data_IF_701333254614
#
_entry.id   IF_701333254614
#
_cell.length_a   1.000
_cell.length_b   1.000
_cell.length_c   1.000
_cell.angle_alpha   90.00
_cell.angle_beta   90.00
_cell.angle_gamma   90.00
#
_symmetry.space_group_name_H-M   'P 1'
#
loop_
_entity.id
_entity.type
_entity.pdbx_description
1 polymer ?
#
# COMPACT_ATOMS: atom_id res chain seq x y z
N UNK A 1 0.87 32.51 13.63
CA UNK A 1 -0.42 31.65 13.12
C UNK A 1 0.56 30.38 14.17
N UNK A 2 0.18 30.25 15.48
CA UNK A 2 1.49 28.76 15.98
C UNK A 2 0.91 27.55 14.81
N UNK A 3 1.70 26.62 14.60
CA UNK A 3 1.07 25.59 13.75
C UNK A 3 0.20 24.90 14.52
N UNK A 4 -0.76 23.98 13.98
CA UNK A 4 -1.65 23.09 14.62
C UNK A 4 -1.38 22.24 15.53
N UNK A 5 -1.49 22.03 16.84
CA UNK A 5 -0.90 21.21 17.73
C UNK A 5 -2.59 20.55 18.59
N UNK A 6 -1.68 19.13 19.45
CA UNK A 6 -2.70 19.01 20.17
C UNK A 6 -3.36 19.55 21.57
N UNK A 7 -4.32 19.48 21.40
CA UNK A 7 -5.21 20.53 22.91
C UNK A 7 -5.24 19.10 23.98
N UNK A 8 -5.52 19.81 25.05
CA UNK A 8 -5.74 19.22 26.38
C UNK A 8 -6.79 18.64 26.25
N UNK A 9 -7.98 18.86 25.70
CA UNK A 9 -9.60 18.23 25.25
C UNK A 9 -9.20 17.37 24.08
N UNK A 10 -8.41 17.34 23.29
CA UNK A 10 -7.88 16.16 22.19
C UNK A 10 -7.38 14.92 23.28
N UNK A 11 -6.50 15.48 23.97
CA UNK A 11 -5.99 14.53 25.09
C UNK A 11 -6.90 13.95 25.96
N UNK A 12 -7.91 14.21 26.52
CA UNK A 12 -9.17 13.17 27.28
C UNK A 12 -9.84 12.74 26.06
N UNK A 13 -9.98 13.15 25.09
CA UNK A 13 -10.99 12.24 24.21
C UNK A 13 -10.09 10.95 23.75
N UNK A 14 -8.47 10.92 23.69
CA UNK A 14 -7.79 9.59 23.38
C UNK A 14 -7.69 9.35 24.56
N UNK A 15 -7.37 9.98 25.41
CA UNK A 15 -7.71 8.92 26.50
C UNK A 15 -8.81 8.10 27.05
N UNK A 16 -9.93 8.63 26.81
CA UNK A 16 -11.07 7.92 26.74
C UNK A 16 -10.88 7.05 25.90
N UNK A 17 -10.96 7.06 24.25
CA UNK A 17 -10.53 5.92 23.73
C UNK A 17 -9.69 4.79 24.22
N UNK A 18 -8.68 5.62 24.48
CA UNK A 18 -7.46 4.60 24.87
C UNK A 18 -7.80 3.62 26.09
N UNK A 19 -8.44 4.22 27.36
CA UNK A 19 -9.25 3.40 28.21
C UNK A 19 -10.20 2.40 27.82
N UNK A 20 -11.46 2.74 26.96
CA UNK A 20 -11.83 1.58 26.42
C UNK A 20 -11.55 1.13 25.68
N UNK A 21 -10.25 0.73 25.11
CA UNK A 21 -9.70 0.04 24.12
C UNK A 21 -10.12 0.14 22.84
N UNK A 22 -10.43 1.10 22.68
CA UNK A 22 -11.42 1.40 21.48
C UNK A 22 -10.46 1.98 20.82
N UNK A 23 -9.57 1.27 19.72
CA UNK A 23 -8.38 1.55 18.37
C UNK A 23 -9.03 2.89 17.37
N UNK A 24 -10.26 2.01 17.36
CA UNK A 24 -11.13 2.22 15.71
C UNK A 24 -11.01 4.35 16.29
N UNK A 25 -11.79 4.29 17.38
CA UNK A 25 -12.38 5.52 17.44
C UNK A 25 -11.20 6.19 17.61
N UNK A 26 -9.91 5.73 18.23
CA UNK A 26 -8.45 6.59 18.89
C UNK A 26 -7.93 7.21 16.94
N UNK A 27 -7.50 6.37 16.57
CA UNK A 27 -7.07 6.23 15.66
C UNK A 27 -7.78 7.21 14.58
N UNK A 28 -9.15 6.93 14.36
CA UNK A 28 -10.14 8.04 13.64
C UNK A 28 -10.43 9.50 14.17
N UNK A 29 -10.02 9.76 15.45
CA UNK A 29 -9.93 10.78 16.06
C UNK A 29 -8.44 11.44 15.83
N UNK A 30 -7.62 10.92 15.67
CA UNK A 30 -6.21 11.21 15.05
C UNK A 30 -6.38 11.86 13.80
N UNK A 31 -6.90 11.30 13.13
CA UNK A 31 -6.93 11.09 11.90
C UNK A 31 -7.51 12.64 11.15
N UNK A 32 -8.74 13.27 12.07
CA UNK A 32 -9.77 14.10 11.52
C UNK A 32 -8.79 15.51 12.33
N UNK A 33 -7.88 15.38 12.92
CA UNK A 33 -7.88 16.57 13.78
C UNK A 33 -6.51 17.80 12.67
N UNK A 34 -7.18 18.63 12.61
CA UNK A 34 -6.03 19.51 11.39
C UNK A 34 -4.84 19.87 12.01
N UNK A 35 -4.00 19.61 10.90
CA UNK A 35 -2.20 19.13 11.09
C UNK A 35 -2.01 18.47 11.03
N UNK A 36 -3.08 17.34 11.29
CA UNK A 36 -2.22 15.81 11.44
C UNK A 36 -1.62 15.27 10.12
N UNK A 37 -0.68 14.91 10.15
CA UNK A 37 0.36 14.26 9.38
C UNK A 37 -0.01 12.67 8.49
N UNK A 38 -1.20 12.71 8.41
CA UNK A 38 -1.53 11.45 8.14
C UNK A 38 -1.22 9.94 8.80
N UNK A 39 -0.72 10.02 9.59
CA UNK A 39 -0.28 8.91 10.24
C UNK A 39 -1.83 7.93 11.15
N UNK A 40 -2.35 8.57 11.93
CA UNK A 40 -3.81 8.37 11.94
C UNK A 40 -4.68 7.48 11.15
N UNK A 41 -4.44 8.28 9.73
CA UNK A 41 -5.31 7.43 8.61
C UNK A 41 -4.69 6.34 8.30
N UNK A 42 -3.21 6.01 8.27
CA UNK A 42 -2.60 4.66 7.68
C UNK A 42 -2.93 4.01 8.80
N UNK A 43 -2.96 3.88 9.87
CA UNK A 43 -3.15 3.52 11.58
C UNK A 43 -4.46 2.81 11.41
N UNK A 44 -5.84 3.08 10.68
CA UNK A 44 -7.07 3.20 10.83
C UNK A 44 -7.11 2.23 9.58
N UNK A 45 -6.59 2.44 8.51
CA UNK A 45 -6.54 1.02 7.43
C UNK A 45 -6.12 -0.78 7.92
N UNK A 46 -4.99 -0.25 8.88
CA UNK A 46 -4.68 -1.43 9.07
C UNK A 46 -5.55 -2.34 10.85
N UNK A 47 -6.70 -1.28 11.19
CA UNK A 47 -7.21 -1.61 12.31
C UNK A 47 -8.36 -1.89 11.60
N UNK A 48 -8.98 -1.36 10.47
CA UNK A 48 -9.71 -2.11 10.16
C UNK A 48 -10.22 -2.61 9.00
N UNK A 49 -8.74 -3.18 8.83
CA UNK A 49 -8.41 -3.75 7.80
C UNK A 49 -9.30 -3.94 6.03
N UNK A 50 -9.33 -2.27 5.57
CA UNK A 50 -10.78 -2.12 4.82
C UNK A 50 -9.84 -1.66 3.56
N UNK A 51 -8.70 -1.89 3.68
CA UNK A 51 -8.22 -0.86 2.48
C UNK A 51 -6.26 -2.14 2.56
N UNK A 52 -5.65 -1.80 0.93
CA UNK A 52 -4.45 -2.52 0.41
C UNK A 52 -3.41 -2.48 1.29
N UNK A 53 -3.15 -1.34 1.89
CA UNK A 53 -1.85 -1.40 2.74
C UNK A 53 -2.20 -1.73 3.94
N UNK A 54 -3.69 -1.54 4.67
CA UNK A 54 -3.69 -2.27 5.99
C UNK A 54 -3.68 -3.69 6.08
N UNK A 55 -3.86 -3.95 5.10
CA UNK A 55 -3.72 -5.78 4.66
C UNK A 55 -3.01 -6.19 4.65
N UNK A 56 -1.89 -5.80 3.68
CA UNK A 56 -0.52 -6.18 3.55
C UNK A 56 0.07 -5.50 4.52
N UNK A 57 0.07 -4.94 5.79
CA UNK A 57 1.04 -4.69 6.83
C UNK A 57 0.67 -5.81 8.22
N UNK A 58 -0.50 -5.99 7.83
CA UNK A 58 -1.30 -6.90 9.20
C UNK A 58 -0.76 -8.71 8.69
N UNK A 59 -0.51 -8.85 7.37
CA UNK A 59 -0.38 -10.06 6.49
C UNK A 59 1.40 -10.15 6.74
N UNK A 60 1.87 -9.18 6.71
CA UNK A 60 3.31 -8.93 6.81
C UNK A 60 3.81 -9.59 8.29
N UNK A 61 3.23 -8.65 9.07
CA UNK A 61 3.57 -8.81 10.64
C UNK A 61 2.93 -10.33 10.97
N UNK A 62 2.04 -10.71 10.24
CA UNK A 62 1.47 -12.42 10.72
C UNK A 62 2.74 -13.60 10.25
N UNK A 63 3.16 -13.07 8.86
CA UNK A 63 4.06 -13.99 8.18
C UNK A 63 5.56 -13.56 8.99
N UNK A 64 6.07 -12.75 9.39
CA UNK A 64 6.93 -12.52 10.35
C UNK A 64 6.97 -12.99 11.14
N UNK A 65 6.07 -12.90 12.10
CA UNK A 65 5.55 -13.53 13.41
C UNK A 65 5.64 -15.08 12.95
N UNK A 66 5.37 -15.77 12.31
CA UNK A 66 5.44 -17.08 11.63
C UNK A 66 6.84 -17.74 10.98
N UNK A 67 7.71 -16.86 10.11
CA UNK A 67 8.65 -17.24 10.03
C UNK A 67 9.87 -17.54 10.51
N UNK A 68 9.68 -16.24 11.53
CA UNK A 68 11.11 -15.99 12.29
C UNK A 68 10.75 -16.28 13.81
N UNK A 69 9.29 -15.80 14.27
CA UNK A 69 8.88 -16.42 15.74
C UNK A 69 8.43 -17.77 15.99
N UNK A 70 7.97 -18.42 14.89
CA UNK A 70 7.09 -19.83 14.72
C UNK A 70 5.69 -19.28 14.93
N UNK A 71 5.32 -18.08 15.61
CA UNK A 71 3.89 -17.92 15.69
C UNK A 71 3.13 -17.22 15.03
N UNK A 72 1.67 -18.15 15.17
CA UNK A 72 0.25 -17.58 14.46
C UNK A 72 -0.62 -17.46 15.49
N UNK A 73 -1.05 -15.85 15.39
CA UNK A 73 -2.17 -15.09 16.06
C UNK A 73 -3.34 -14.83 15.85
N UNK A 74 -4.40 -15.01 16.21
CA UNK A 74 -6.12 -15.15 16.23
C UNK A 74 -5.81 -13.36 16.22
N UNK A 75 -7.35 -12.67 15.42
CA UNK A 75 -7.52 -12.01 15.63
C UNK A 75 -7.67 -10.99 16.65
N UNK A 76 -8.05 -11.52 18.29
CA UNK A 76 -7.95 -11.06 19.53
C UNK A 76 -6.44 -10.90 19.37
N UNK A 77 -5.42 -12.17 19.49
CA UNK A 77 -4.40 -11.65 20.33
C UNK A 77 -3.28 -10.66 19.13
N UNK A 78 -3.77 -10.45 17.93
CA UNK A 78 -3.68 -9.40 17.17
C UNK A 78 -4.35 -7.30 17.56
N UNK A 79 -5.46 -7.77 17.93
CA UNK A 79 -6.45 -6.97 18.90
C UNK A 79 -5.87 -6.11 19.85
N UNK A 80 -5.68 -7.11 21.06
CA UNK A 80 -4.73 -6.71 22.19
C UNK A 80 -3.10 -6.26 21.75
N UNK A 81 -2.75 -6.98 20.78
CA UNK A 81 -0.89 -6.04 20.64
C UNK A 81 -1.51 -4.31 19.92
N UNK A 82 -2.79 -4.39 19.23
CA UNK A 82 -3.23 -3.07 18.71
C UNK A 82 -3.50 -2.48 19.62
N UNK A 83 -4.10 -2.65 21.32
CA UNK A 83 -4.67 -2.43 22.32
C UNK A 83 -3.21 -1.60 22.78
N UNK A 84 -2.19 -2.72 22.94
CA UNK A 84 -0.67 -1.91 23.89
C UNK A 84 -0.08 -1.52 22.95
N UNK A 85 -0.52 -0.78 21.74
CA UNK A 85 0.93 0.18 20.77
C UNK A 85 -0.29 0.97 21.73
N UNK A 86 -1.65 1.39 20.71
CA UNK A 86 -2.69 1.95 20.97
C UNK A 86 -1.79 3.26 22.59
N UNK A 87 -1.89 2.36 23.47
CA UNK A 87 -1.73 3.02 25.01
C UNK A 87 -0.45 3.32 25.25
N UNK A 88 0.98 2.48 24.08
CA UNK A 88 2.16 3.65 24.27
C UNK A 88 2.12 5.25 23.12
N UNK A 89 1.51 5.09 22.19
CA UNK A 89 1.42 5.86 21.86
C UNK A 89 1.12 7.19 22.19
N UNK A 90 -0.10 6.95 23.20
CA UNK A 90 -1.03 7.90 24.11
C UNK A 90 0.31 8.62 24.62
N UNK A 91 0.96 7.53 25.33
CA UNK A 91 2.09 8.23 26.75
C UNK A 91 3.27 8.70 26.20
N UNK A 92 3.50 8.41 24.76
CA UNK A 92 4.69 9.68 23.94
C UNK A 92 3.34 11.53 23.68
N UNK A 93 2.30 11.28 23.33
CA UNK A 93 1.36 11.95 23.07
C UNK A 93 1.65 13.17 24.16
N UNK A 94 1.32 12.37 25.83
CA UNK A 94 1.33 12.75 26.66
C UNK A 94 2.52 13.61 27.68
N UNK A 95 3.67 12.58 27.54
CA UNK A 95 5.04 13.03 27.50
C UNK A 95 5.30 14.73 26.67
N UNK A 96 5.18 14.83 25.59
CA UNK A 96 5.06 16.06 24.84
C UNK A 96 4.50 17.02 24.84
N UNK A 97 2.84 16.98 25.54
CA UNK A 97 1.57 17.97 25.80
C UNK A 97 2.60 18.27 27.12
N UNK A 98 3.10 17.12 28.54
CA UNK A 98 4.14 17.73 29.25
C UNK A 98 4.80 18.69 28.87
N UNK A 99 5.83 18.66 27.99
CA UNK A 99 6.68 19.56 27.50
C UNK A 99 6.53 21.27 27.19
N UNK A 100 4.75 21.14 26.75
CA UNK A 100 4.06 22.18 25.92
C UNK A 100 4.22 22.31 24.20
N UNK A 101 4.91 21.35 24.32
CA UNK A 101 4.69 20.84 22.48
C UNK A 101 3.94 20.05 21.98
N UNK A 102 3.04 20.79 21.52
CA UNK A 102 1.69 20.76 21.23
C UNK A 102 2.05 19.87 19.60
N UNK A 103 2.43 20.22 18.83
CA UNK A 103 2.95 19.87 17.42
C UNK A 103 3.25 18.66 16.95
N UNK A 104 4.24 18.12 18.40
CA UNK A 104 5.17 16.83 18.51
C UNK A 104 3.80 16.17 19.43
N UNK A 105 2.58 16.55 19.75
CA UNK A 105 2.31 15.85 20.62
C UNK A 105 1.08 15.11 19.37
N UNK A 106 1.11 16.12 18.52
CA UNK A 106 -0.71 15.66 17.53
C UNK A 106 -0.01 15.10 16.19
N UNK A 107 1.63 15.06 15.92
CA UNK A 107 2.60 14.58 14.88
C UNK A 107 3.79 13.82 15.75
N UNK A 108 3.90 13.06 16.23
CA UNK A 108 4.66 12.45 16.74
C UNK A 108 5.74 12.13 16.10
N UNK A 109 7.21 11.87 16.47
CA UNK A 109 8.34 12.39 16.00
C UNK A 109 8.82 10.59 15.29
N UNK A 110 8.80 9.87 14.49
CA UNK A 110 8.91 8.78 13.99
C UNK A 110 9.97 7.43 15.05
N UNK A 111 11.20 8.48 15.61
CA UNK A 111 11.68 7.94 16.74
C UNK A 111 10.76 7.20 17.76
N UNK A 112 9.61 7.64 18.15
CA UNK A 112 9.08 7.44 19.49
C UNK A 112 7.72 6.75 18.91
N UNK A 113 7.40 6.85 17.61
CA UNK A 113 6.28 5.95 16.84
C UNK A 113 7.07 4.81 16.61
N UNK A 114 8.15 4.30 15.98
CA UNK A 114 9.04 3.22 16.32
C UNK A 114 9.30 2.39 17.64
N UNK A 115 9.77 3.57 18.99
CA UNK A 115 9.43 2.44 20.20
C UNK A 115 8.32 2.04 20.61
N UNK A 116 7.19 2.80 20.45
CA UNK A 116 6.02 2.40 20.43
C UNK A 116 5.94 0.69 20.03
N UNK A 117 6.25 0.57 18.68
CA UNK A 117 6.04 -0.86 17.99
C UNK A 117 7.01 -1.56 18.57
N UNK A 118 8.15 -1.48 18.33
CA UNK A 118 9.20 -1.71 19.09
C UNK A 118 9.02 -2.82 20.37
N UNK A 119 8.49 -2.02 21.41
CA UNK A 119 7.63 -2.19 22.50
C UNK A 119 6.35 -3.12 22.53
N UNK A 120 5.95 -2.73 21.67
CA UNK A 120 4.31 -3.97 21.64
C UNK A 120 5.12 -5.36 20.84
N UNK A 121 6.03 -5.20 20.39
CA UNK A 121 6.23 -6.46 19.42
C UNK A 121 7.15 -7.03 20.25
N UNK A 122 8.02 -6.29 20.79
CA UNK A 122 8.91 -7.17 21.95
C UNK A 122 8.31 -7.79 23.01
N UNK A 123 6.77 -7.54 23.49
CA UNK A 123 5.83 -7.79 24.46
C UNK A 123 5.19 -8.90 24.24
N UNK A 124 5.24 -9.29 22.86
CA UNK A 124 4.38 -10.59 22.28
C UNK A 124 5.61 -11.44 21.85
N UNK A 125 7.01 -10.52 22.15
CA UNK A 125 7.95 -11.69 21.75
C UNK A 125 8.21 -12.53 20.19
N UNK A 126 7.90 -11.15 19.55
CA UNK A 126 7.88 -11.17 18.25
C UNK A 126 8.93 -9.97 17.59
N UNK A 127 9.71 -10.46 16.70
CA UNK A 127 11.05 -9.56 16.57
C UNK A 127 10.31 -7.87 15.68
N UNK A 128 10.87 -6.94 16.67
CA UNK A 128 10.01 -5.45 15.84
C UNK A 128 10.40 -5.24 14.46
N UNK A 129 11.23 -6.19 14.05
CA UNK A 129 11.19 -6.11 12.27
C UNK A 129 10.10 -6.72 11.37
N UNK A 130 8.73 -7.47 12.10
CA UNK A 130 7.50 -7.67 11.91
C UNK A 130 6.67 -6.21 11.74
N UNK A 131 7.04 -5.01 12.06
CA UNK A 131 6.62 -3.76 11.60
C UNK A 131 7.35 -3.58 10.51
N UNK A 132 6.14 -3.41 9.33
CA UNK A 132 6.49 -2.77 7.95
C UNK A 132 7.63 -1.95 7.49
N UNK A 133 7.47 -0.74 8.41
CA UNK A 133 8.36 0.71 8.17
C UNK A 133 9.77 0.09 8.66
N UNK A 134 9.92 -0.74 9.59
CA UNK A 134 10.99 -1.11 10.43
C UNK A 134 12.64 -1.18 10.05
N UNK A 135 12.51 -1.77 9.02
CA UNK A 135 13.81 -1.93 8.52
C UNK A 135 14.41 -0.93 7.78
N UNK A 136 13.34 -0.27 6.92
CA UNK A 136 13.53 1.10 6.07
C UNK A 136 14.29 2.23 7.10
N UNK A 137 13.57 2.14 8.06
CA UNK A 137 14.08 3.52 9.21
C UNK A 137 15.04 3.01 9.43
N UNK A 138 15.48 2.16 9.99
CA UNK A 138 16.77 1.57 10.38
C UNK A 138 18.06 1.81 9.51
N UNK A 139 17.68 1.73 8.03
CA UNK A 139 18.58 1.82 7.09
C UNK A 139 18.86 3.33 6.89
N UNK A 140 17.65 4.44 6.93
CA UNK A 140 17.93 5.48 7.04
C UNK A 140 18.33 6.23 8.46
N UNK A 141 18.43 5.98 9.50
CA UNK A 141 19.16 6.06 10.52
C UNK A 141 20.40 5.43 10.73
N UNK A 142 20.97 4.83 9.73
CA UNK A 142 22.63 4.18 9.74
C UNK A 142 23.15 5.23 8.80
N UNK A 143 22.59 5.99 7.73
CA UNK A 143 22.58 6.81 6.54
C UNK A 143 23.31 8.41 7.18
N UNK A 144 21.95 8.51 8.39
CA UNK A 144 21.70 9.46 9.72
C UNK A 144 22.90 9.23 10.16
N UNK A 145 23.70 8.49 10.66
CA UNK A 145 25.19 8.19 11.69
C UNK A 145 26.05 8.72 11.06
N UNK A 146 26.26 8.07 9.51
CA UNK A 146 27.39 8.72 8.83
C UNK A 146 27.38 10.17 8.19
N UNK A 147 26.66 10.55 8.39
CA UNK A 147 25.95 12.41 8.22
C UNK A 147 26.46 13.02 9.43
N UNK A 148 26.02 12.24 10.12
CA UNK A 148 26.16 12.80 11.65
C UNK A 148 27.95 12.97 12.08
N UNK A 149 28.92 11.83 11.61
CA UNK A 149 29.95 11.61 11.51
C UNK A 149 31.03 12.61 10.73
N UNK A 150 30.65 12.64 9.88
CA UNK A 150 30.90 13.61 8.23
C UNK A 150 31.31 15.10 9.14
N UNK A 151 29.64 15.79 9.67
CA UNK A 151 29.31 16.69 10.20
C UNK A 151 30.33 17.02 11.18
N UNK A 152 30.59 16.60 11.88
CA UNK A 152 31.31 16.41 12.91
C UNK A 152 32.99 16.39 12.82
N UNK A 153 33.53 15.71 12.01
CA UNK A 153 34.78 15.41 11.03
C UNK A 153 34.89 17.15 10.67
N UNK A 154 33.65 17.58 10.10
CA UNK A 154 33.98 19.12 9.34
C UNK A 154 33.59 20.35 10.70
N UNK A 155 33.04 20.08 11.54
CA UNK A 155 33.12 20.82 12.19
C UNK A 155 34.44 21.31 13.39
N UNK A 156 34.86 19.87 13.53
CA UNK A 156 36.21 19.66 14.51
C UNK A 156 37.26 20.09 13.52
N UNK A 157 37.28 20.57 12.19
CA UNK A 157 38.49 20.99 10.94
C UNK A 157 37.88 22.42 11.27
N UNK A 158 36.93 23.00 11.83
CA UNK A 158 36.63 24.76 12.12
C UNK A 158 37.13 24.88 13.74
N UNK A 159 37.44 23.98 14.45
CA UNK A 159 37.15 24.32 16.11
C UNK A 159 36.18 24.42 16.30
N UNK A 160 34.72 23.72 15.81
CA UNK A 160 33.59 23.96 16.76
C UNK A 160 33.42 21.99 17.44
N UNK A 161 32.40 22.41 18.09
CA UNK A 161 31.85 20.94 18.74
C UNK A 161 30.09 21.09 18.58
N UNK A 162 30.09 20.27 18.28
CA UNK A 162 28.75 19.68 17.98
C UNK A 162 27.59 19.14 19.01
N UNK A 163 26.57 19.84 19.43
CA UNK A 163 26.20 19.31 20.74
C UNK A 163 25.54 17.79 20.18
N UNK A 164 25.32 17.16 21.48
CA UNK A 164 24.40 16.16 20.86
C UNK A 164 22.88 15.88 20.69
N UNK A 165 22.44 17.11 20.93
CA UNK A 165 20.86 17.53 20.52
C UNK A 165 21.10 17.90 19.22
N UNK A 166 21.82 18.36 18.71
CA UNK A 166 22.63 18.76 16.73
C UNK A 166 22.97 16.93 16.37
N UNK A 167 23.81 16.49 17.01
CA UNK A 167 23.56 15.24 16.36
C UNK A 167 22.52 14.21 16.38
N UNK A 168 21.91 14.01 17.55
CA UNK A 168 20.70 13.54 16.97
C UNK A 168 19.88 14.14 16.40
N UNK A 169 20.11 15.52 16.15
CA UNK A 169 18.90 15.82 15.04
C UNK A 169 19.29 14.99 13.30
N UNK A 170 21.00 15.45 13.28
CA UNK A 170 21.47 14.83 12.21
C UNK A 170 20.93 13.37 11.75
N UNK A 171 20.95 12.60 12.81
CA UNK A 171 21.02 10.95 13.01
C UNK A 171 19.80 10.97 12.19
N UNK A 172 18.42 11.42 12.87
CA UNK A 172 17.11 11.13 12.83
C UNK A 172 16.52 11.70 11.69
N UNK A 173 17.31 12.98 10.91
CA UNK A 173 16.11 12.94 10.25
C UNK A 173 16.31 12.72 8.89
N UNK A 174 17.14 11.83 8.39
CA UNK A 174 16.46 10.49 6.67
C UNK A 174 15.74 9.81 7.71
N UNK A 175 15.56 9.22 8.81
CA UNK A 175 14.26 8.85 8.88
C UNK A 175 12.80 9.23 8.62
N UNK A 176 12.95 10.72 9.33
CA UNK A 176 11.90 11.43 9.73
C UNK A 176 11.50 11.67 7.89
N UNK A 177 11.84 11.68 7.04
CA UNK A 177 12.26 12.01 5.89
C UNK A 177 11.22 11.04 4.68
N UNK A 178 11.65 9.82 5.40
CA UNK A 178 11.15 8.87 4.75
C UNK A 178 9.59 8.25 5.58
N UNK A 179 9.73 8.82 6.62
CA UNK A 179 8.49 8.28 7.67
C UNK A 179 7.10 9.55 6.79
N UNK A 180 7.84 10.48 7.04
CA UNK A 180 7.09 11.36 6.22
C UNK A 180 6.36 11.27 4.68
N UNK A 181 6.88 10.70 4.00
CA UNK A 181 7.00 10.46 2.35
C UNK A 181 6.22 8.95 2.80
N UNK A 182 5.99 8.19 3.83
CA UNK A 182 5.21 7.37 4.19
C UNK A 182 3.93 7.53 4.74
N UNK A 183 3.51 9.00 5.30
CA UNK A 183 2.63 9.27 5.78
C UNK A 183 1.77 10.09 4.14
N UNK A 184 2.31 10.86 3.54
CA UNK A 184 1.86 11.63 2.85
C UNK A 184 0.84 10.56 1.72
N UNK A 185 -0.49 10.62 1.95
CA UNK A 185 -1.59 9.73 1.00
C UNK A 185 -2.22 10.81 -0.21
N UNK A 186 -1.38 11.39 -0.59
CA UNK A 186 -1.88 12.11 -2.27
C UNK A 186 -1.32 11.49 -3.28
N UNK A 187 -0.44 10.34 -3.07
CA UNK A 187 0.15 9.31 -4.03
C UNK A 187 -1.32 8.30 -3.78
N UNK A 188 -1.84 7.99 -4.84
CA UNK A 188 -2.51 6.74 -4.72
C UNK A 188 -2.09 5.55 -4.00
N UNK A 189 -2.62 4.87 -2.98
CA UNK A 189 -2.30 3.95 -2.16
C UNK A 189 -2.17 2.72 -2.08
N UNK A 190 -1.52 2.20 -3.25
CA UNK A 190 -0.88 1.65 -4.05
C UNK A 190 0.82 1.93 -4.43
N UNK A 191 0.91 2.96 -4.27
CA UNK A 191 2.68 3.63 -4.52
C UNK A 191 2.76 3.26 -3.40
N UNK A 192 2.46 2.91 -2.43
CA UNK A 192 2.96 2.39 -0.76
C UNK A 192 3.67 1.49 -0.95
N UNK A 193 2.86 0.47 -1.67
CA UNK A 193 3.06 -1.41 -1.91
C UNK A 193 4.60 -1.33 -2.94
N UNK A 194 4.72 -0.41 -3.97
CA UNK A 194 5.62 -0.91 -4.60
C UNK A 194 6.53 -0.15 -4.78
N UNK A 195 6.32 1.17 -4.14
CA UNK A 195 7.64 2.39 -3.89
C UNK A 195 7.74 2.27 -2.54
N UNK A 196 7.59 1.71 -1.52
CA UNK A 196 7.99 0.87 -0.57
C UNK A 196 9.28 -0.17 -0.88
N UNK A 197 9.45 -0.71 -2.19
CA UNK A 197 9.95 -1.40 -2.87
C UNK A 197 10.73 -0.50 -4.00
N UNK A 198 10.59 0.75 -4.08
CA UNK A 198 10.92 1.36 -5.47
C UNK A 198 11.83 2.84 -4.48
N UNK A 199 11.31 2.77 -3.11
CA UNK A 199 11.77 3.51 -2.43
C UNK A 199 13.68 2.63 -1.97
N UNK A 200 13.60 1.40 -2.43
CA UNK A 200 15.11 1.09 -2.62
C UNK A 200 16.30 1.49 -3.23
N UNK A 201 16.11 2.09 -3.85
CA UNK A 201 16.76 3.10 -4.46
C UNK A 201 17.29 4.14 -3.32
N UNK A 202 16.90 5.20 -2.42
CA UNK A 202 17.20 5.61 -1.62
C UNK A 202 17.72 5.14 0.05
N UNK A 203 17.56 3.49 0.05
CA UNK A 203 18.47 3.36 1.12
C UNK A 203 19.59 2.53 0.63
N UNK A 204 20.48 3.31 0.22
CA UNK A 204 21.98 2.76 -0.40
C UNK A 204 22.49 2.11 0.54
N UNK A 205 22.30 2.61 1.89
CA UNK A 205 22.92 1.50 2.95
C UNK A 205 22.40 0.59 3.48
N UNK A 206 21.15 -0.30 2.70
CA UNK A 206 20.90 -1.60 3.62
C UNK A 206 21.88 -2.48 2.64
N UNK A 207 22.31 -3.60 3.50
CA UNK A 207 22.96 -4.81 3.17
C UNK A 207 21.72 -5.20 1.73
N UNK A 208 22.54 -6.39 0.89
CA UNK A 208 21.60 -6.32 -0.46
C UNK A 208 21.04 -7.88 -0.03
N UNK A 209 21.58 -8.28 0.99
CA UNK A 209 21.02 -9.71 1.50
C UNK A 209 19.55 -9.26 2.04
N UNK A 210 19.73 -8.36 3.02
CA UNK A 210 18.13 -7.82 3.87
C UNK A 210 17.72 -7.15 2.92
N UNK A 211 17.81 -6.93 2.54
CA UNK A 211 17.17 -6.11 0.63
C UNK A 211 16.30 -6.80 0.33
N UNK A 212 16.84 -7.66 -0.49
CA UNK A 212 15.94 -8.95 -0.89
C UNK A 212 15.41 -9.79 0.00
N UNK A 213 15.78 -9.58 1.11
CA UNK A 213 14.50 -10.11 2.08
C UNK A 213 13.14 -9.38 2.33
N UNK A 214 13.56 -8.38 2.54
CA UNK A 214 12.78 -7.24 2.83
C UNK A 214 11.46 -7.37 1.73
N UNK A 215 12.13 -7.15 0.11
CA UNK A 215 11.73 -7.17 -1.17
C UNK A 215 10.23 -8.47 -0.93
N UNK A 216 11.34 -9.31 -0.93
CA UNK A 216 10.44 -10.92 -0.90
C UNK A 216 9.19 -10.88 -0.12
N UNK A 217 9.36 -10.34 1.44
CA UNK A 217 8.21 -10.59 2.41
C UNK A 217 7.30 -9.93 2.23
N UNK A 218 7.59 -8.05 1.52
CA UNK A 218 6.75 -7.82 1.51
C UNK A 218 5.78 -7.70 0.64
N UNK A 219 6.20 -8.54 -0.67
CA UNK A 219 5.42 -8.70 -1.96
C UNK A 219 5.07 -10.27 -1.73
N UNK A 220 5.30 -11.35 -0.69
CA UNK A 220 4.46 -12.37 -0.21
C UNK A 220 2.87 -11.91 0.32
N UNK A 221 3.30 -10.23 1.01
CA UNK A 221 2.23 -10.16 2.01
C UNK A 221 1.27 -9.28 1.05
N UNK A 222 1.59 -8.42 0.39
CA UNK A 222 1.07 -8.06 -0.86
C UNK A 222 0.17 -8.65 -1.42
N UNK A 223 0.30 -9.81 -2.13
CA UNK A 223 0.03 -10.95 -2.91
C UNK A 223 -1.22 -11.50 -2.06
N UNK A 224 -0.68 -11.98 -0.59
CA UNK A 224 -1.38 -12.56 0.16
C UNK A 224 -2.62 -12.06 0.35
N UNK A 225 -2.47 -10.49 0.35
CA UNK A 225 -3.79 -9.52 0.79
C UNK A 225 -4.50 -9.32 0.42
N UNK A 226 -4.67 -9.69 -1.32
CA UNK A 226 -5.24 -9.57 -2.53
C UNK A 226 -6.78 -10.66 -1.87
N UNK A 227 -5.95 -11.60 -1.34
CA UNK A 227 -7.04 -12.48 -0.94
C UNK A 227 -7.37 -12.99 0.29
N UNK A 228 -7.46 -11.75 0.93
CA UNK A 228 -7.75 -11.24 2.53
C UNK A 228 -9.13 -10.54 2.61
N UNK A 229 -10.45 -10.89 3.14
CA UNK A 229 -11.38 -11.02 3.44
C UNK A 229 -11.42 -9.40 4.49
N UNK A 230 -11.85 -8.38 4.33
CA UNK A 230 -12.56 -7.29 4.98
C UNK A 230 -12.51 -7.84 6.62
N UNK A 231 -12.70 -7.11 7.72
CA UNK A 231 -13.12 -7.57 8.74
C UNK A 231 -14.59 -7.11 9.83
N UNK A 232 -15.59 -6.51 8.20
CA UNK A 232 -16.44 -6.10 8.32
C UNK A 232 -17.80 -6.80 9.13
N UNK A 233 -17.45 -8.11 8.63
CA UNK A 233 -18.32 -9.37 8.29
C UNK A 233 -18.20 -10.26 9.76
N UNK A 234 -18.91 -10.10 10.85
CA UNK A 234 -18.17 -11.09 12.15
C UNK A 234 -18.62 -12.55 11.82
N UNK A 235 -19.79 -12.53 10.65
CA UNK A 235 -20.09 -13.93 10.31
C UNK A 235 -19.60 -14.56 8.84
N UNK A 236 -18.71 -13.98 8.46
CA UNK A 236 -17.84 -14.76 7.64
C UNK A 236 -16.26 -14.26 7.71
N UNK A 237 -15.42 -14.98 8.21
CA UNK A 237 -14.00 -15.49 8.79
C UNK A 237 -12.78 -16.28 7.78
N UNK A 238 -12.18 -15.60 7.36
CA UNK A 238 -10.93 -15.97 6.83
C UNK A 238 -10.96 -15.52 4.89
N UNK A 239 -10.48 -16.20 4.42
CA UNK A 239 -9.45 -15.32 3.26
C UNK A 239 -10.59 -16.16 2.08
N UNK A 240 -10.48 -15.24 1.05
CA UNK A 240 -11.43 -15.69 0.01
C UNK A 240 -11.98 -16.69 -1.09
N UNK A 241 -10.43 -17.61 -0.80
CA UNK A 241 -10.45 -19.06 -1.34
C UNK A 241 -10.71 -19.67 -0.28
N UNK A 242 -10.62 -19.81 0.41
CA UNK A 242 -10.85 -20.45 1.96
C UNK A 242 -11.44 -19.48 3.37
N UNK A 243 -12.75 -19.67 3.59
CA UNK A 243 -13.16 -19.28 4.79
C UNK A 243 -14.22 -20.02 5.19
N UNK A 244 -15.02 -19.14 6.68
CA UNK A 244 -16.09 -20.06 7.38
C UNK A 244 -16.84 -19.11 7.53
N UNK A 245 -18.33 -19.42 7.43
CA UNK A 245 -19.39 -18.35 7.20
C UNK A 245 -20.57 -19.10 8.35
N UNK A 246 -21.09 -18.10 9.00
CA UNK A 246 -22.02 -18.62 9.75
C UNK A 246 -23.33 -18.90 9.05
N UNK A 247 -24.31 -19.95 9.29
CA UNK A 247 -25.47 -20.07 8.79
C UNK A 247 -26.94 -19.25 9.48
N UNK A 248 -27.80 -19.14 8.84
CA UNK A 248 -28.99 -18.72 9.35
C UNK A 248 -29.27 -19.36 10.44
N UNK A 249 -29.18 -20.56 10.85
CA UNK A 249 -29.23 -21.31 12.31
C UNK A 249 -28.41 -21.32 13.53
N UNK A 250 -27.34 -20.21 13.57
CA UNK A 250 -26.18 -20.31 13.71
C UNK A 250 -25.18 -21.21 13.73
N UNK A 251 -24.94 -21.67 12.96
CA UNK A 251 -23.86 -23.25 12.72
C UNK A 251 -22.57 -22.20 11.69
N UNK A 252 -21.60 -23.06 12.13
CA UNK A 252 -20.21 -22.58 11.50
C UNK A 252 -20.23 -23.92 10.50
N UNK A 253 -19.93 -23.21 9.03
CA UNK A 253 -19.40 -23.69 7.95
C UNK A 253 -18.14 -23.29 7.41
N UNK A 254 -17.36 -24.56 6.75
CA UNK A 254 -16.27 -24.32 6.29
C UNK A 254 -16.50 -24.39 4.48
N UNK A 255 -15.97 -23.44 4.20
CA UNK A 255 -15.91 -22.90 2.23
C UNK A 255 -14.78 -23.02 1.74
N UNK A 256 -14.29 -24.15 1.24
CA UNK A 256 -13.14 -24.26 0.49
C UNK A 256 -13.26 -24.35 -1.25
N UNK A 257 -13.02 -22.92 -1.83
CA UNK A 257 -13.47 -22.68 -3.01
C UNK A 257 -12.28 -24.25 -3.64
N UNK A 258 -12.44 -24.95 -4.49
CA UNK A 258 -11.19 -25.69 -5.55
C UNK A 258 -11.23 -25.01 -6.77
N UNK A 259 -10.78 -24.50 -7.05
CA UNK A 259 -10.49 -24.26 -8.52
C UNK A 259 -9.74 -25.28 -9.42
N UNK A 260 -11.08 -25.89 -10.29
CA UNK A 260 -10.72 -26.79 -11.18
C UNK A 260 -10.05 -25.98 -12.90
N UNK A 261 -9.01 -26.59 -13.16
CA UNK A 261 -9.18 -26.41 -14.43
C UNK A 261 -10.33 -26.63 -15.05
N UNK A 262 -11.01 -25.66 -15.89
CA UNK A 262 -11.89 -26.15 -16.16
C UNK A 262 -13.82 -25.79 -15.42
N UNK A 263 -14.18 -24.60 -15.23
CA UNK A 263 -15.50 -24.59 -15.41
C UNK A 263 -16.86 -24.02 -14.69
N UNK A 264 -16.51 -24.82 -13.65
CA UNK A 264 -17.47 -25.56 -12.62
C UNK A 264 -17.23 -25.40 -11.19
N UNK A 265 -17.24 -24.75 -10.48
CA UNK A 265 -17.38 -24.32 -9.21
C UNK A 265 -17.94 -25.13 -8.42
N UNK A 266 -16.83 -26.11 -7.63
CA UNK A 266 -17.20 -26.90 -6.71
C UNK A 266 -17.42 -26.05 -4.47
N UNK A 267 -18.11 -25.48 -4.30
CA UNK A 267 -17.73 -25.32 -2.72
C UNK A 267 -18.41 -26.97 -2.01
N UNK A 268 -16.85 -27.01 -1.45
CA UNK A 268 -17.13 -28.10 -0.75
C UNK A 268 -17.12 -27.64 0.90
N UNK A 269 -18.63 -27.80 1.18
CA UNK A 269 -18.86 -27.88 2.34
C UNK A 269 -18.40 -28.88 3.59
N UNK A 270 -17.63 -28.85 4.49
CA UNK A 270 -16.93 -29.70 5.78
C UNK A 270 -18.10 -28.79 6.91
N UNK A 271 -18.08 -29.41 7.83
CA UNK A 271 -18.03 -29.64 9.64
C UNK A 271 -17.13 -29.15 9.86
N UNK A 272 -17.12 -27.91 10.88
CA UNK A 272 -15.84 -27.39 11.54
C UNK A 272 -15.73 -27.98 12.67
N UNK A 273 -14.32 -28.16 13.35
CA UNK A 273 -14.68 -29.14 14.33
C UNK A 273 -14.82 -27.97 15.86
N UNK A 274 -14.81 -28.55 16.59
CA UNK A 274 -15.12 -27.96 17.89
C UNK A 274 -13.98 -26.91 18.17
N UNK A 275 -12.59 -27.35 18.35
CA UNK A 275 -11.34 -26.19 18.91
C UNK A 275 -11.55 -25.40 17.64
N UNK A 276 -12.15 -24.90 16.11
CA UNK A 276 -12.27 -24.29 15.09
C UNK A 276 -13.02 -23.07 15.60
N UNK A 277 -14.33 -23.84 15.97
CA UNK A 277 -15.44 -22.95 16.29
C UNK A 277 -15.14 -22.21 17.02
N UNK A 278 -15.10 -22.62 18.42
CA UNK A 278 -14.33 -21.83 19.33
C UNK A 278 -13.59 -20.59 18.79
N UNK A 279 -12.79 -20.60 18.09
CA UNK A 279 -11.72 -19.55 17.17
C UNK A 279 -12.58 -18.46 16.77
N UNK A 280 -13.87 -19.34 16.01
CA UNK A 280 -14.62 -17.86 15.08
C UNK A 280 -15.71 -17.32 15.73
N UNK A 281 -15.72 -18.35 16.97
CA UNK A 281 -16.84 -18.06 17.93
C UNK A 281 -16.67 -16.46 18.52
N UNK A 282 -14.84 -16.66 19.67
CA UNK A 282 -14.41 -15.51 19.73
C UNK A 282 -13.79 -14.50 19.24
N UNK A 283 -13.40 -14.81 17.67
CA UNK A 283 -13.10 -13.66 15.89
C UNK A 283 -14.79 -13.26 16.12
N UNK A 284 -15.92 -13.76 16.11
CA UNK A 284 -16.95 -12.76 15.96
C UNK A 284 -17.29 -12.12 16.97
N UNK A 285 -17.48 -12.49 18.53
CA UNK A 285 -17.41 -11.43 19.51
C UNK A 285 -16.73 -10.45 19.39
N UNK A 286 -15.17 -10.12 18.67
CA UNK A 286 -14.57 -9.47 19.03
C UNK A 286 -14.90 -8.75 18.18
N UNK A 287 -15.25 -9.21 16.37
CA UNK A 287 -15.66 -8.40 15.43
C UNK A 287 -16.86 -7.34 16.08
N UNK A 288 -18.29 -7.82 16.91
CA UNK A 288 -19.40 -7.65 17.00
C UNK A 288 -18.99 -6.33 18.60
N UNK A 289 -17.84 -6.45 19.31
CA UNK A 289 -17.83 -5.52 19.76
C UNK A 289 -17.17 -4.37 19.19
N UNK A 290 -16.51 -4.78 18.28
CA UNK A 290 -15.52 -3.71 17.42
C UNK A 290 -16.93 -2.65 16.90
N UNK A 291 -17.82 -3.75 16.21
CA UNK A 291 -18.67 -3.00 15.46
C UNK A 291 -19.82 -2.21 16.57
N UNK A 292 -20.06 -2.41 17.38
CA UNK A 292 -20.78 -1.62 19.29
C UNK A 292 -19.78 -0.43 19.20
N UNK A 293 -18.53 -0.55 19.55
CA UNK A 293 -17.73 0.50 19.99
C UNK A 293 -17.64 1.19 18.71
N UNK A 294 -17.68 1.16 17.69
CA UNK A 294 -17.86 2.42 16.43
C UNK A 294 -18.52 3.23 16.69
N UNK A 295 -19.59 3.08 17.54
CA UNK A 295 -20.71 4.47 17.81
C UNK A 295 -20.66 4.40 18.94
N UNK A 296 -19.27 4.16 19.61
CA UNK A 296 -19.57 5.10 21.30
C UNK A 296 -18.39 6.06 21.10
N UNK A 297 -18.83 7.46 20.36
CA UNK A 297 -18.27 8.41 20.60
C UNK A 297 -17.89 9.26 21.89
N UNK A 298 -16.79 9.66 22.22
CA UNK A 298 -17.13 10.89 23.25
C UNK A 298 -17.86 11.88 23.38
N UNK A 299 -18.47 12.67 24.32
CA UNK A 299 -18.78 13.64 23.73
C UNK A 299 -18.57 15.15 23.00
N UNK A 300 -17.24 14.88 23.61
CA UNK A 300 -16.07 15.98 23.05
C UNK A 300 -15.38 15.57 21.72
N UNK A 301 -15.96 14.60 20.78
CA UNK A 301 -15.78 14.65 19.37
C UNK A 301 -17.03 14.25 18.58
N UNK A 302 -16.60 15.23 17.67
CA UNK A 302 -17.65 15.78 16.80
C UNK A 302 -18.59 14.57 15.98
N UNK A 303 -17.98 13.38 16.01
CA UNK A 303 -18.75 12.06 15.84
C UNK A 303 -18.91 11.26 13.91
N UNK A 304 -17.45 12.02 13.36
CA UNK A 304 -16.78 12.04 12.24
C UNK A 304 -16.41 10.79 12.40
N UNK A 305 -16.42 9.67 11.79
CA UNK A 305 -15.87 8.54 10.76
C UNK A 305 -15.16 9.21 9.50
N UNK A 306 -13.88 9.19 9.89
CA UNK A 306 -12.93 9.19 8.90
C UNK A 306 -12.74 8.27 7.91
N UNK A 307 -12.53 8.55 6.64
CA UNK A 307 -12.69 6.75 5.38
C UNK A 307 -10.86 6.36 5.92
N UNK A 308 -10.91 5.17 5.45
CA UNK A 308 -9.49 4.95 5.36
C UNK A 308 -9.05 5.23 4.03
N UNK A 309 -7.52 5.51 3.80
CA UNK A 309 -7.00 5.30 2.59
C UNK A 309 -7.66 4.86 1.31
N UNK A 310 -8.09 5.35 0.52
CA UNK A 310 -8.57 3.74 -0.54
C UNK A 310 -9.54 3.11 -0.08
N UNK A 311 -10.96 2.53 0.45
CA UNK A 311 -11.51 1.92 1.13
C UNK A 311 -11.89 1.49 0.02
N UNK A 312 -11.81 -0.23 0.36
CA UNK A 312 -12.38 -1.05 -0.88
C UNK A 312 -13.98 -0.94 -1.01
N UNK A 313 -14.49 -0.53 -0.34
CA UNK A 313 -15.74 0.08 -0.92
C UNK A 313 -16.50 0.96 -1.52
N UNK A 314 -15.29 1.96 -1.92
CA UNK A 314 -15.86 3.05 -2.23
C UNK A 314 -14.75 3.22 -4.49
N UNK A 315 -13.93 2.25 -4.21
CA UNK A 315 -13.46 2.35 -5.92
C UNK A 315 -12.46 0.92 -5.74
N UNK A 316 -13.59 -0.20 -5.92
CA UNK A 316 -13.00 -1.11 -7.24
C UNK A 316 -12.60 -0.25 -8.34
N UNK A 317 -11.17 -0.11 -8.39
CA UNK A 317 -10.50 -0.64 -10.08
C UNK A 317 -11.30 -1.72 -10.16
N UNK A 318 -12.16 -1.74 -11.49
CA UNK A 318 -12.41 -2.76 -12.16
C UNK A 318 -11.62 -3.39 -12.90
N UNK A 319 -10.75 -3.97 -12.02
CA UNK A 319 -9.13 -4.45 -12.41
C UNK A 319 -9.48 -5.87 -12.65
N UNK A 320 -9.36 -6.38 -14.40
CA UNK A 320 -9.70 -7.85 -14.40
C UNK A 320 -8.44 -8.50 -14.55
N UNK A 321 -7.95 -9.36 -14.89
CA UNK A 321 -6.60 -9.99 -15.56
C UNK A 321 -7.26 -10.20 -17.22
N UNK A 322 -6.75 -9.68 -18.22
CA UNK A 322 -7.12 -10.10 -19.56
C UNK A 322 -7.67 -11.11 -20.11
N UNK A 323 -8.32 -11.15 -20.85
CA UNK A 323 -9.07 -12.69 -21.23
C UNK A 323 -8.09 -12.75 -23.03
N UNK A 324 -8.49 -14.28 -23.71
CA UNK A 324 -7.82 -14.54 -24.09
C UNK A 324 -7.85 -13.55 -25.65
N UNK A 325 -9.35 -12.97 -25.82
CA UNK A 325 -9.90 -12.33 -26.98
C UNK A 325 -9.40 -10.41 -26.62
N UNK A 326 -8.64 -10.07 -25.85
CA UNK A 326 -8.74 -8.86 -25.01
C UNK A 326 -7.29 -8.46 -26.14
N UNK A 327 -7.26 -6.92 -26.49
CA UNK A 327 -6.54 -6.42 -27.03
C UNK A 327 -4.78 -6.91 -26.86
N UNK A 328 -4.25 -7.11 -27.90
CA UNK A 328 -2.52 -7.73 -27.21
C UNK A 328 -2.00 -6.83 -26.60
N UNK A 329 -2.29 -5.65 -27.05
CA UNK A 329 -1.18 -4.53 -26.57
C UNK A 329 -1.99 -4.54 -25.11
N UNK A 330 -2.80 -4.06 -24.59
CA UNK A 330 -3.89 -3.71 -23.57
C UNK A 330 -2.91 -4.99 -22.58
N UNK A 331 -3.54 -6.28 -22.95
CA UNK A 331 -3.22 -7.17 -22.40
C UNK A 331 -1.65 -6.98 -22.15
N UNK A 332 -0.97 -7.02 -23.20
CA UNK A 332 0.76 -6.79 -22.15
C UNK A 332 0.82 -5.78 -21.35
N UNK A 333 0.17 -4.42 -21.59
CA UNK A 333 0.35 -3.36 -20.70
C UNK A 333 -0.58 -3.47 -19.18
N UNK A 334 -1.28 -4.37 -19.24
CA UNK A 334 -2.06 -4.44 -17.82
C UNK A 334 -1.19 -5.34 -17.39
N UNK A 335 -0.74 -6.65 -18.00
CA UNK A 335 0.06 -7.76 -17.42
C UNK A 335 1.41 -6.94 -16.05
N UNK A 336 1.73 -5.63 -17.22
CA UNK A 336 2.93 -4.98 -15.87
C UNK A 336 2.24 -3.80 -15.97
N UNK A 337 1.18 -3.24 -15.36
CA UNK A 337 0.52 -2.77 -14.54
C UNK A 337 0.12 -3.29 -13.19
N UNK A 338 -0.21 -2.90 -11.75
CA UNK A 338 -0.50 -3.36 -10.86
C UNK A 338 -1.77 -3.06 -11.30
N UNK A 339 -2.44 -4.10 -9.96
CA UNK A 339 -4.17 -4.25 -10.15
C UNK A 339 -5.10 -3.28 -9.60
N UNK A 340 -4.55 -2.05 -9.14
CA UNK A 340 -5.05 -1.09 -8.63
C UNK A 340 -5.43 0.30 -9.51
N UNK A 341 -4.57 0.04 -11.14
CA UNK A 341 -4.86 0.74 -11.83
C UNK A 341 -6.41 -0.02 -12.64
N UNK A 342 -7.02 0.86 -12.95
CA UNK A 342 -7.92 0.59 -13.44
C UNK A 342 -8.15 0.15 -14.79
N UNK A 343 -8.78 -0.97 -14.98
CA UNK A 343 -8.45 -1.43 -16.68
C UNK A 343 -8.97 0.00 -17.71
N UNK A 344 -9.72 0.68 -17.19
CA UNK A 344 -9.82 2.14 -18.15
C UNK A 344 -8.48 2.43 -18.46
N UNK A 345 -7.82 2.84 -17.23
CA UNK A 345 -6.58 3.13 -17.32
C UNK A 345 -5.61 2.68 -18.23
N UNK A 346 -5.17 0.99 -18.00
CA UNK A 346 -4.23 0.21 -18.40
C UNK A 346 -4.82 0.46 -20.03
N UNK A 347 -6.29 0.67 -20.54
CA UNK A 347 -6.64 1.10 -21.81
C UNK A 347 -6.02 2.46 -22.12
N UNK A 348 -6.58 3.25 -21.79
CA UNK A 348 -5.77 4.65 -21.82
C UNK A 348 -4.35 4.11 -21.93
N UNK A 349 -3.47 3.80 -21.58
CA UNK A 349 -1.55 3.82 -21.25
C UNK A 349 -1.64 2.87 -22.67
N UNK A 350 -2.44 2.02 -23.28
CA UNK A 350 -2.26 1.17 -24.14
C UNK A 350 -2.81 2.46 -25.96
N UNK A 351 -3.47 2.98 -25.35
CA UNK A 351 -4.09 3.69 -26.73
C UNK A 351 -2.75 4.54 -26.54
N UNK A 352 -2.32 5.35 -25.52
CA UNK A 352 -1.13 6.39 -25.77
C UNK A 352 0.24 5.63 -26.17
N UNK A 353 0.54 4.58 -25.65
CA UNK A 353 1.40 3.46 -26.71
C UNK A 353 1.43 3.72 -28.02
N UNK A 354 0.28 3.49 -28.15
CA UNK A 354 0.01 3.30 -30.07
C UNK A 354 0.86 4.65 -30.70
N UNK A 355 -0.11 6.04 -29.77
CA UNK A 355 0.15 7.35 -30.53
C UNK A 355 1.67 7.17 -30.72
N UNK A 356 2.73 6.97 -29.88
CA UNK A 356 4.11 6.62 -29.85
C UNK A 356 4.57 6.35 -30.78
N UNK A 357 3.93 5.09 -31.49
CA UNK A 357 4.14 3.89 -32.52
C UNK A 357 4.48 2.55 -32.18
N UNK A 358 4.09 2.33 -30.71
CA UNK A 358 4.06 1.20 -30.03
C UNK A 358 2.78 0.35 -30.55
N UNK A 359 2.87 -0.42 -31.82
CA UNK A 359 1.26 -1.16 -32.36
C UNK A 359 1.46 -2.47 -31.77
N UNK A 360 2.82 -3.42 -31.47
CA UNK A 360 2.37 -4.42 -30.98
C UNK A 360 3.37 -4.82 -29.38
N UNK A 361 2.52 -5.28 -29.18
CA UNK A 361 3.25 -6.16 -27.84
C UNK A 361 4.27 -6.52 -27.79
N UNK A 362 5.20 -7.13 -28.76
CA UNK A 362 6.78 -6.97 -28.86
C UNK A 362 7.46 -5.99 -28.44
N UNK A 363 7.02 -4.86 -29.32
CA UNK A 363 7.37 -3.55 -29.58
C UNK A 363 7.78 -2.14 -28.20
N UNK A 364 6.53 -3.45 -27.20
CA UNK A 364 6.57 -2.35 -25.48
C UNK A 364 7.91 -2.70 -24.92
N UNK A 365 8.58 -1.85 -24.84
CA UNK A 365 9.77 -1.66 -23.76
C UNK A 365 8.89 -2.09 -22.34
N UNK A 366 9.48 -1.15 -21.23
CA UNK A 366 8.97 -1.12 -20.01
C UNK A 366 7.97 -0.18 -19.29
N UNK A 367 7.03 -0.58 -18.52
CA UNK A 367 6.16 0.32 -18.39
C UNK A 367 5.61 -0.06 -16.83
N UNK A 368 6.17 0.92 -16.50
CA UNK A 368 6.20 1.65 -15.21
C UNK A 368 5.88 2.49 -14.69
N UNK A 369 5.61 2.60 -13.49
CA UNK A 369 5.08 3.70 -12.22
C UNK A 369 6.18 4.60 -11.85
N UNK A 370 6.15 5.68 -12.14
CA UNK A 370 7.04 6.59 -11.65
C UNK A 370 6.53 8.21 -11.33
N UNK A 371 6.41 8.81 -9.98
CA UNK A 371 6.23 10.61 -9.99
C UNK A 371 4.87 10.99 -9.99
N UNK A 372 3.74 9.80 -9.92
CA UNK A 372 2.53 10.00 -10.04
C UNK A 372 2.09 9.64 -11.44
N UNK A 373 3.10 9.06 -12.75
CA UNK A 373 2.74 8.99 -13.96
C UNK A 373 3.22 7.55 -14.48
N UNK A 374 2.51 6.78 -14.87
CA UNK A 374 2.52 5.50 -15.79
C UNK A 374 3.33 6.17 -16.99
N UNK A 375 4.50 5.74 -16.77
CA UNK A 375 5.99 5.56 -18.33
C UNK A 375 5.79 4.41 -19.14
N UNK A 376 5.65 4.68 -20.25
CA UNK A 376 5.47 3.24 -21.17
C UNK A 376 6.46 3.47 -22.14
N UNK A 377 7.81 2.88 -22.75
CA UNK A 377 8.49 2.79 -23.71
C UNK A 377 8.65 1.95 -24.89
N UNK A 378 9.35 2.71 -25.73
CA UNK A 378 9.44 1.46 -27.33
C UNK A 378 10.30 0.77 -26.89
N UNK A 379 10.57 -0.26 -27.22
CA UNK A 379 11.63 -1.45 -27.18
C UNK A 379 13.09 -0.91 -27.94
N UNK A 380 12.63 0.01 -29.27
CA UNK A 380 13.45 0.21 -30.53
C UNK A 380 13.82 1.51 -30.12
N UNK A 381 12.84 2.19 -29.78
CA UNK A 381 12.49 3.63 -30.67
C UNK A 381 13.37 4.55 -29.80
N UNK A 382 13.21 4.82 -28.67
CA UNK A 382 13.34 5.36 -26.85
C UNK A 382 12.59 6.26 -27.13
N UNK A 383 10.87 6.22 -27.71
CA UNK A 383 10.34 6.53 -27.39
C UNK A 383 9.20 6.42 -26.20
N UNK A 384 8.80 7.54 -25.22
CA UNK A 384 8.55 7.41 -23.70
C UNK A 384 6.59 8.11 -23.67
N UNK A 385 6.00 7.25 -23.61
CA UNK A 385 4.83 7.76 -23.75
C UNK A 385 4.34 8.04 -22.04
N UNK A 386 3.70 8.98 -21.42
CA UNK A 386 3.57 9.73 -20.26
C UNK A 386 2.27 9.83 -19.40
N UNK A 387 1.41 9.44 -18.69
CA UNK A 387 0.42 9.53 -18.08
C UNK A 387 0.34 9.25 -16.72
N UNK A 388 -0.68 11.00 -16.54
CA UNK A 388 -0.85 10.79 -15.01
C UNK A 388 -1.74 9.95 -14.60
N UNK A 389 -1.63 9.34 -13.43
CA UNK A 389 -2.07 8.40 -12.59
C UNK A 389 -3.47 9.08 -11.84
N UNK A 390 -3.72 10.10 -11.92
CA UNK A 390 -5.00 10.85 -10.93
C UNK A 390 -5.82 11.23 -11.87
N UNK A 391 -5.52 11.51 -13.29
CA UNK A 391 -6.59 11.85 -14.40
C UNK A 391 -7.47 10.84 -14.75
N UNK A 392 -8.97 11.37 -14.24
CA UNK A 392 -9.96 10.39 -15.03
C UNK A 392 -9.48 9.67 -16.59
N UNK A 393 -9.93 8.69 -16.82
CA UNK A 393 -9.29 7.72 -17.68
C UNK A 393 -10.53 7.78 -18.37
N UNK A 394 -10.27 8.14 -19.94
CA UNK A 394 -11.85 6.92 -20.88
C UNK A 394 -12.32 5.79 -20.46
N UNK A 395 -13.49 5.62 -20.63
CA UNK A 395 -14.23 3.91 -20.37
C UNK A 395 -13.11 2.92 -21.48
N UNK A 396 -12.97 2.26 -21.09
CA UNK A 396 -11.90 0.82 -21.73
C UNK A 396 -12.46 0.59 -23.16
N UNK A 397 -13.62 0.25 -23.32
CA UNK A 397 -13.74 0.35 -24.62
C UNK A 397 -14.09 1.30 -25.45
N UNK A 398 -13.85 2.35 -25.49
CA UNK A 398 -13.65 3.80 -26.00
C UNK A 398 -12.23 3.81 -26.60
N UNK A 399 -11.57 3.56 -25.04
CA UNK A 399 -9.80 3.34 -25.56
C UNK A 399 -9.39 2.41 -26.79
N UNK A 400 -10.06 1.22 -26.60
CA UNK A 400 -9.96 0.25 -27.36
C UNK A 400 -10.37 0.70 -28.91
N UNK A 401 -11.27 1.11 -28.60
CA UNK A 401 -11.72 1.49 -30.13
C UNK A 401 -10.83 2.19 -31.00
N UNK A 402 -10.41 3.47 -30.20
CA UNK A 402 -9.60 4.25 -30.88
C UNK A 402 -7.91 3.71 -30.89
N UNK A 403 -7.87 2.59 -30.20
CA UNK A 403 -6.55 2.01 -30.27
C UNK A 403 -6.74 1.20 -31.69
N UNK A 404 -7.56 0.55 -31.90
CA UNK A 404 -7.74 -0.41 -33.13
C UNK A 404 -8.09 0.64 -34.48
N UNK A 405 -8.31 1.79 -34.38
CA UNK A 405 -8.46 2.91 -35.61
C UNK A 405 -7.18 3.25 -35.75
N UNK A 406 -6.23 3.84 -35.05
CA UNK A 406 -4.62 3.90 -35.27
C UNK A 406 -4.20 2.73 -35.12
N UNK A 407 -4.50 1.35 -35.55
CA UNK A 407 -3.87 0.07 -36.01
C UNK A 407 -3.92 0.30 -37.67
N UNK A 408 -5.63 0.51 -37.49
CA UNK A 408 -5.90 0.89 -39.42
C UNK A 408 -5.16 1.24 -40.22
N UNK A 409 -5.07 2.43 -39.81
CA UNK A 409 -4.66 3.82 -40.22
C UNK A 409 -2.89 3.35 -40.46
N UNK A 410 -2.60 3.14 -40.02
CA UNK A 410 -1.03 2.92 -39.66
C UNK A 410 -0.69 1.33 -40.95
N UNK A 411 -1.69 0.34 -40.56
CA UNK A 411 -0.94 -0.32 -41.59
C UNK A 411 -2.12 -0.11 -42.96
N UNK A 412 -2.50 1.09 -43.34
CA UNK A 412 -3.13 1.68 -44.68
C UNK A 412 -1.99 2.32 -45.34
N UNK A 413 -1.40 2.91 -44.21
CA UNK A 413 0.04 4.05 -44.70
C UNK A 413 0.89 3.31 -45.08
N UNK A 414 1.18 2.40 -44.27
CA UNK A 414 2.38 0.96 -44.44
C UNK A 414 2.01 -0.28 -46.03
N UNK A 415 0.80 -0.15 -46.25
CA UNK A 415 0.14 -0.73 -47.54
C UNK A 415 0.70 0.51 -48.75
N UNK A 416 0.06 2.05 -48.79
CA UNK A 416 0.47 3.01 -49.45
C UNK A 416 2.24 2.70 -49.89
N UNK A 417 2.21 2.75 -48.96
CA UNK A 417 4.21 2.92 -48.88
C UNK A 417 5.00 2.19 -49.37
N UNK A 418 4.33 0.66 -49.62
CA UNK A 418 4.89 -0.30 -49.88
C UNK A 418 4.13 -0.30 -51.90
N UNK A 419 3.26 0.22 -51.73
CA UNK A 419 2.51 0.64 -53.13
C UNK A 419 3.51 1.18 -53.91
N UNK A 420 3.94 2.33 -53.23
CA UNK A 420 4.25 3.35 -53.89
C UNK A 420 5.85 3.09 -53.79
N UNK A 421 6.44 2.63 -53.53
CA UNK A 421 7.96 2.28 -53.70
C UNK A 421 8.18 0.99 -54.42
N UNK A 422 7.04 0.07 -54.66
CA UNK A 422 6.32 -1.32 -55.89
C UNK A 422 6.57 -0.01 -56.96
N UNK A 423 5.80 0.89 -57.35
CA UNK A 423 5.89 1.50 -58.84
C UNK A 423 6.99 2.24 -59.02
N UNK A 424 7.85 2.97 -57.92
CA UNK A 424 9.28 3.37 -57.89
C UNK A 424 10.12 2.49 -58.73
N UNK A 425 9.66 1.48 -58.24
CA UNK A 425 10.98 0.37 -58.35
C UNK A 425 10.63 -0.15 -59.96
N UNK A 426 9.09 -0.54 -59.99
CA UNK A 426 9.04 -0.67 -61.71
C UNK A 426 9.00 0.84 -62.65
N UNK A 427 9.22 1.37 -62.22
CA UNK A 427 9.89 2.77 -63.18
C UNK A 427 11.10 2.50 -63.09
N UNK A 428 11.52 2.35 -62.20
CA UNK A 428 13.28 2.40 -62.55
C UNK A 428 14.00 0.85 -63.28
N UNK A 429 13.48 0.30 -63.17
CA UNK A 429 13.54 -1.07 -64.28
C UNK A 429 13.38 -0.62 -65.53
N UNK A 430 12.26 0.07 -66.10
CA UNK A 430 11.84 0.66 -67.51
C UNK A 430 12.56 1.55 -67.58
N UNK A 431 13.36 2.36 -66.98
CA UNK A 431 14.26 3.35 -67.34
C UNK A 431 15.38 2.98 -67.44
N UNK A 432 15.76 2.06 -67.67
CA UNK A 432 17.55 1.39 -67.88
C UNK A 432 17.36 0.38 -69.14
N UNK A 433 16.06 0.50 -69.94
CA UNK A 433 16.16 -0.30 -70.97
C UNK A 433 15.87 0.60 -71.75
N UNK A 434 16.27 1.45 -72.07
CA UNK A 434 16.60 2.65 -73.28
C UNK A 434 18.24 2.74 -73.37
#
# INVERSE_FOLDING_TARGET
>A
MSAPGLSPKDLKVLSHYAGAKNRELYWNYLAQLPGNDGYGRLALGVVRHDNMPGKTANLYAQNYAREHNGKVFTEREWDDFGVDLMKRDLAYRKQWMGRGESSQALNLPVKEVQEAHDRAFRKIEVDPDAWTPRKLLEAARRAGKQDAQREQTRAAERGEVLSGATLDKIVEAPAERVWTSMLNDQALGLHRGKDTLLGLVAAQDMPVIDRGAYARDMSAAYVGALNERPHDSPDVIGRNDHYYMRDRYGEWMEIRHAEPVMGIRHDQLDDVPEAQRRILEDTRDLRLHRAAAREAFHPDDAGRLVESAHPLTHTKPRATLPRPDDDPLYAAVRHRLPMDISDAKAAEVALKARRIGIHHAQDLGAVDVADDRILCSARYTGKVASIECDSTPPPKDQSIAHARQLDQAFANDLRQQAEHMAMQRQQHSHGMSL
#
